data_IF_997077083387
#
_entry.id   IF_997077083387
#
_cell.length_a   1.000
_cell.length_b   1.000
_cell.length_c   1.000
_cell.angle_alpha   90.00
_cell.angle_beta   90.00
_cell.angle_gamma   90.00
#
_symmetry.space_group_name_H-M   'P 1'
#
loop_
_entity.id
_entity.type
_entity.pdbx_description
1 polymer ?
#
# COMPACT_ATOMS: atom_id res chain seq x y z
N UNK A 1 9.75 8.45 8.39
CA UNK A 1 11.04 8.28 7.67
C UNK A 1 11.29 8.91 6.19
N UNK A 2 12.27 9.30 6.44
CA UNK A 2 13.35 10.20 5.23
C UNK A 2 13.71 9.43 4.14
N UNK A 3 13.38 9.09 2.76
CA UNK A 3 13.55 8.37 1.44
C UNK A 3 14.85 8.88 1.06
N UNK A 4 15.05 9.50 1.20
CA UNK A 4 16.56 9.69 0.49
C UNK A 4 18.01 8.65 1.11
N UNK A 5 18.61 8.07 0.12
CA UNK A 5 19.33 6.84 0.59
C UNK A 5 18.77 5.72 0.70
N UNK A 6 17.47 5.52 0.18
CA UNK A 6 16.77 4.65 0.59
C UNK A 6 16.32 3.28 -0.66
N UNK A 7 16.34 2.06 -0.44
CA UNK A 7 15.48 0.90 -1.44
C UNK A 7 14.35 0.83 -1.08
N UNK A 8 13.85 0.74 -1.97
CA UNK A 8 12.34 1.01 -1.82
C UNK A 8 12.00 0.00 -3.50
N UNK A 9 10.57 -0.61 -2.89
CA UNK A 9 10.10 -1.61 -3.80
C UNK A 9 8.29 -0.97 -4.13
N UNK A 10 8.12 -0.73 -5.03
CA UNK A 10 6.66 -0.21 -5.52
C UNK A 10 6.76 -1.23 -6.65
N UNK A 11 4.85 -2.22 -6.24
CA UNK A 11 4.51 -3.04 -6.67
C UNK A 11 3.46 -2.31 -7.74
N UNK A 12 2.92 -2.61 -8.69
CA UNK A 12 2.11 -2.21 -9.80
C UNK A 12 2.70 -0.89 -10.22
N UNK A 13 3.83 -0.77 -11.11
CA UNK A 13 4.40 0.50 -10.56
C UNK A 13 4.84 1.32 -12.45
N UNK A 14 3.71 0.40 -13.14
CA UNK A 14 4.10 0.73 -14.78
C UNK A 14 2.94 2.02 -14.60
N UNK A 15 1.72 2.30 -13.88
CA UNK A 15 0.64 3.36 -14.27
C UNK A 15 0.69 3.83 -12.70
N UNK A 16 -0.48 4.93 -13.35
CA UNK A 16 -1.61 5.08 -12.18
C UNK A 16 -0.78 5.95 -10.73
N UNK A 17 -0.88 5.65 -10.23
CA UNK A 17 -0.45 5.68 -8.71
C UNK A 17 0.79 5.38 -8.20
N UNK A 18 1.16 4.49 -8.54
CA UNK A 18 2.37 3.38 -8.75
C UNK A 18 3.81 4.02 -9.40
N UNK A 19 3.33 4.37 -11.03
CA UNK A 19 4.01 5.34 -11.22
C UNK A 19 4.35 6.71 -10.78
N UNK A 20 3.37 7.27 -10.61
CA UNK A 20 3.87 8.27 -9.85
C UNK A 20 4.75 8.63 -8.71
N UNK A 21 4.35 7.40 -7.63
CA UNK A 21 5.36 6.80 -6.75
C UNK A 21 6.73 6.81 -6.77
N UNK A 22 7.06 5.79 -7.85
CA UNK A 22 8.08 5.26 -8.24
C UNK A 22 8.96 7.27 -8.69
N UNK A 23 8.15 7.93 -9.69
CA UNK A 23 9.04 9.34 -9.65
C UNK A 23 9.33 10.33 -8.79
N UNK A 24 8.02 10.10 -7.78
CA UNK A 24 8.05 11.18 -6.36
C UNK A 24 9.51 10.22 -5.49
N UNK A 25 9.51 8.81 -5.75
CA UNK A 25 10.57 8.37 -4.87
C UNK A 25 12.10 9.05 -4.93
N UNK A 26 12.04 8.80 -6.54
CA UNK A 26 12.92 9.60 -7.15
C UNK A 26 13.58 11.13 -7.14
N UNK A 27 12.40 11.37 -7.22
CA UNK A 27 12.81 13.57 -6.63
C UNK A 27 13.13 13.73 -5.21
N UNK A 28 12.69 12.32 -4.12
CA UNK A 28 13.41 12.52 -3.14
C UNK A 28 14.48 11.74 -2.79
N UNK A 29 15.71 11.73 -3.37
CA UNK A 29 16.93 10.86 -3.45
C UNK A 29 16.64 9.30 -3.20
N UNK A 30 15.63 9.13 -3.27
CA UNK A 30 16.04 7.22 -3.55
C UNK A 30 16.93 7.24 -4.02
N UNK A 31 17.92 6.41 -3.43
CA UNK A 31 19.21 5.25 -3.57
C UNK A 31 18.73 4.15 -5.31
N UNK A 32 17.47 3.85 -5.15
CA UNK A 32 17.08 2.32 -5.53
C UNK A 32 15.32 2.70 -5.33
N UNK A 33 14.58 2.47 -6.86
CA UNK A 33 13.34 2.04 -6.84
C UNK A 33 13.24 0.96 -7.79
N UNK A 34 13.05 -0.48 -6.72
CA UNK A 34 12.60 -1.67 -7.74
C UNK A 34 11.37 -1.13 -8.16
N UNK A 35 10.68 -1.46 -9.55
CA UNK A 35 9.39 -1.26 -10.05
C UNK A 35 8.86 -2.34 -10.38
N UNK A 36 8.00 -2.83 -9.39
CA UNK A 36 7.30 -4.17 -9.93
C UNK A 36 6.35 -4.07 -10.75
N UNK A 37 6.34 -5.19 -11.99
CA UNK A 37 5.12 -5.32 -13.02
C UNK A 37 4.87 -6.57 -13.58
N UNK A 38 3.80 -6.92 -13.86
CA UNK A 38 3.81 -8.13 -14.27
C UNK A 38 3.79 -8.14 -16.10
N UNK A 39 3.95 -6.41 -16.94
CA UNK A 39 5.11 -6.91 -18.13
C UNK A 39 6.32 -5.78 -17.76
N UNK A 40 6.95 -6.23 -19.02
CA UNK A 40 8.05 -5.57 -18.74
C UNK A 40 7.57 -3.90 -18.85
N UNK A 41 8.85 -3.28 -18.07
CA UNK A 41 9.56 -1.69 -18.08
C UNK A 41 10.25 -1.46 -18.19
N UNK A 42 10.44 -0.02 -18.77
CA UNK A 42 11.67 0.32 -19.30
C UNK A 42 11.79 1.68 -18.48
N UNK A 43 12.71 2.22 -18.56
CA UNK A 43 12.88 3.58 -16.91
C UNK A 43 14.48 4.18 -17.36
N UNK A 44 13.75 5.65 -17.81
CA UNK A 44 15.01 6.49 -18.66
C UNK A 44 16.51 6.03 -17.41
N UNK A 45 15.87 6.89 -15.87
CA UNK A 45 16.62 6.81 -14.67
C UNK A 45 17.58 5.21 -14.23
N UNK A 46 18.61 5.83 -14.02
CA UNK A 46 19.50 4.43 -13.66
C UNK A 46 19.20 3.65 -12.34
N UNK A 47 18.43 4.56 -11.57
CA UNK A 47 18.11 4.23 -10.35
C UNK A 47 17.11 3.17 -10.12
N UNK A 48 15.97 3.17 -11.18
CA UNK A 48 14.78 2.22 -11.08
C UNK A 48 15.13 0.69 -11.96
N UNK A 49 15.09 -0.12 -11.27
CA UNK A 49 15.33 -1.42 -11.63
C UNK A 49 13.72 -1.89 -12.01
N UNK A 50 13.79 -2.29 -12.94
CA UNK A 50 12.33 -3.31 -13.42
C UNK A 50 12.38 -4.28 -13.01
N UNK A 51 11.20 -5.00 -12.44
CA UNK A 51 11.48 -5.92 -11.70
C UNK A 51 9.77 -6.86 -12.22
N UNK A 52 10.18 -8.02 -12.65
CA UNK A 52 8.84 -8.66 -13.15
C UNK A 52 8.34 -9.17 -11.70
N UNK A 53 6.93 -9.01 -11.71
CA UNK A 53 6.11 -9.35 -10.16
C UNK A 53 4.80 -9.37 -10.68
N UNK A 54 4.10 -10.62 -10.34
CA UNK A 54 2.91 -10.87 -10.11
C UNK A 54 3.05 -10.84 -8.60
N UNK A 55 1.92 -10.11 -8.14
CA UNK A 55 1.80 -10.31 -6.50
C UNK A 55 1.33 -11.38 -6.07
N UNK A 56 0.16 -12.09 -7.04
CA UNK A 56 -0.55 -13.42 -6.55
C UNK A 56 0.34 -15.35 -7.28
N UNK A 57 1.87 -14.74 -7.53
CA UNK A 57 2.84 -15.68 -8.19
C UNK A 57 3.51 -15.61 -6.91
N UNK A 58 3.99 -16.75 -5.92
CA UNK A 58 4.49 -17.06 -5.22
C UNK A 58 6.09 -17.48 -5.07
N UNK A 59 6.53 -18.24 -6.62
CA UNK A 59 7.54 -17.78 -7.10
C UNK A 59 8.50 -16.88 -7.57
N UNK A 60 7.57 -15.94 -8.09
CA UNK A 60 7.69 -14.66 -8.36
C UNK A 60 7.99 -13.27 -6.94
N UNK A 61 7.09 -14.00 -5.96
CA UNK A 61 7.28 -13.11 -5.04
C UNK A 61 8.62 -13.70 -3.86
N UNK A 62 8.94 -14.99 -3.96
CA UNK A 62 10.19 -15.52 -3.59
C UNK A 62 11.39 -14.99 -4.22
N UNK A 63 11.15 -15.26 -5.20
CA UNK A 63 13.10 -14.81 -6.35
C UNK A 63 13.28 -13.20 -6.22
N UNK A 64 11.70 -12.37 -6.22
CA UNK A 64 12.20 -10.79 -6.12
C UNK A 64 12.72 -10.53 -4.83
N UNK A 65 12.40 -11.02 -3.45
CA UNK A 65 12.85 -10.83 -2.01
C UNK A 65 14.23 -11.62 -1.95
N UNK A 66 14.85 -12.43 -2.87
CA UNK A 66 16.21 -13.11 -2.98
C UNK A 66 17.22 -12.28 -3.58
N UNK A 67 16.78 -11.37 -4.80
CA UNK A 67 17.34 -10.74 -6.03
C UNK A 67 17.21 -9.06 -5.05
N UNK A 68 16.28 -8.48 -4.48
CA UNK A 68 16.65 -7.45 -3.61
C UNK A 68 17.38 -7.66 -2.06
N UNK A 69 17.24 -8.78 -1.84
CA UNK A 69 17.81 -9.02 -0.40
C UNK A 69 17.81 -7.83 0.47
N UNK A 70 18.23 -6.43 0.66
CA UNK A 70 17.80 -5.51 1.49
C UNK A 70 16.99 -4.09 0.87
N UNK A 71 15.81 -3.97 2.08
CA UNK A 71 14.83 -3.26 1.52
C UNK A 71 14.25 -2.21 2.79
N UNK A 72 14.40 -1.15 2.54
CA UNK A 72 13.98 0.38 3.48
C UNK A 72 12.47 0.26 3.51
N UNK A 73 11.65 0.26 2.34
CA UNK A 73 10.59 0.55 2.24
C UNK A 73 9.16 -0.58 1.37
N UNK A 74 8.75 -1.49 1.69
CA UNK A 74 7.67 -2.03 0.69
C UNK A 74 6.63 -1.12 0.42
N UNK A 75 6.23 -0.77 -1.01
CA UNK A 75 4.76 -0.05 -1.41
C UNK A 75 4.13 -1.19 -2.23
N UNK A 76 2.51 -1.74 -1.30
CA UNK A 76 1.89 -2.70 -2.21
C UNK A 76 1.07 -1.64 -2.62
N UNK A 77 1.35 -1.43 -4.00
CA UNK A 77 0.24 -0.74 -4.87
C UNK A 77 -0.89 -1.42 -5.77
N UNK A 78 0.19 -2.61 -6.41
CA UNK A 78 -0.69 -3.60 -6.92
C UNK A 78 -2.24 -3.61 -6.79
N UNK A 79 -3.67 -3.17 -7.65
CA UNK A 79 -4.42 -3.78 -7.19
C UNK A 79 -5.23 -4.33 -8.55
N UNK A 80 -6.56 -4.77 -8.31
CA UNK A 80 -7.69 -4.45 -9.37
C UNK A 80 -8.92 -3.71 -8.72
N UNK A 81 -9.95 -3.51 -9.60
CA UNK A 81 -11.14 -2.66 -9.10
C UNK A 81 -11.97 -2.94 -9.58
N UNK A 82 -13.03 -4.06 -9.86
CA UNK A 82 -13.75 -4.26 -10.59
C UNK A 82 -15.47 -4.19 -10.51
N UNK A 83 -16.41 -3.69 -11.14
CA UNK A 83 -17.92 -3.84 -11.19
C UNK A 83 -18.29 -5.00 -10.99
N UNK A 84 -19.11 -4.92 -9.57
CA UNK A 84 -19.88 -6.33 -9.60
C UNK A 84 -20.97 -6.33 -8.04
N UNK A 85 -22.00 -7.30 -8.30
CA UNK A 85 -23.21 -7.27 -6.72
C UNK A 85 -22.77 -7.94 -6.06
N UNK A 86 -22.13 -8.56 -5.95
CA UNK A 86 -21.86 -10.27 -5.14
C UNK A 86 -22.41 -11.21 -5.66
N UNK A 87 -22.98 -11.29 -6.65
CA UNK A 87 -23.58 -12.53 -7.32
C UNK A 87 -22.40 -13.26 -7.75
N UNK A 88 -21.32 -13.07 -8.24
CA UNK A 88 -20.17 -13.88 -8.76
C UNK A 88 -19.41 -14.00 -7.82
N UNK A 89 -19.01 -15.50 -6.99
CA UNK A 89 -17.65 -15.63 -6.04
C UNK A 89 -16.69 -15.25 -6.46
N UNK A 90 -16.11 -15.79 -7.98
CA UNK A 90 -15.19 -15.49 -8.45
C UNK A 90 -14.76 -14.11 -8.40
N UNK A 91 -15.31 -13.10 -8.95
CA UNK A 91 -14.99 -11.74 -8.63
C UNK A 91 -14.23 -11.53 -7.12
N UNK A 92 -15.40 -11.88 -6.04
CA UNK A 92 -14.50 -11.93 -4.61
C UNK A 92 -13.18 -12.67 -4.65
N UNK A 93 -13.03 -13.47 -5.20
CA UNK A 93 -11.98 -14.46 -4.56
C UNK A 93 -10.67 -13.53 -5.59
N UNK A 94 -10.90 -13.28 -7.27
CA UNK A 94 -10.19 -12.31 -7.97
C UNK A 94 -9.41 -11.13 -7.53
N UNK A 95 -9.98 -10.24 -6.59
CA UNK A 95 -10.10 -9.11 -5.90
C UNK A 95 -9.67 -9.19 -4.62
N UNK A 96 -9.36 -10.60 -3.66
CA UNK A 96 -8.97 -11.08 -2.56
C UNK A 96 -7.75 -11.27 -3.06
N UNK A 97 -7.49 -11.98 -4.33
CA UNK A 97 -6.07 -12.75 -4.39
C UNK A 97 -4.76 -11.67 -4.39
N UNK A 98 -5.54 -10.42 -5.43
CA UNK A 98 -4.40 -9.61 -5.32
C UNK A 98 -4.89 -8.29 -4.41
N UNK A 99 -5.62 -8.11 -3.72
CA UNK A 99 -5.51 -6.69 -2.85
C UNK A 99 -5.77 -7.69 -1.63
N UNK A 100 -5.78 -8.22 -0.99
CA UNK A 100 -5.50 -9.12 0.03
C UNK A 100 -4.21 -9.59 0.22
N UNK A 101 -4.73 -10.74 -0.76
CA UNK A 101 -3.31 -12.27 -0.32
C UNK A 101 -2.03 -11.69 -1.41
N UNK A 102 -2.17 -10.86 -2.06
CA UNK A 102 -0.56 -10.16 -2.50
C UNK A 102 0.02 -9.08 -1.29
N UNK A 103 -0.36 -8.45 -0.74
CA UNK A 103 -0.16 -7.39 0.26
C UNK A 103 0.18 -8.28 1.31
N UNK A 104 -0.20 -9.33 1.74
CA UNK A 104 -0.03 -10.28 2.67
C UNK A 104 1.56 -11.18 2.24
N UNK A 105 1.22 -11.93 1.25
CA UNK A 105 2.42 -12.62 0.91
C UNK A 105 3.66 -11.58 0.46
N UNK A 106 3.76 -10.75 0.14
CA UNK A 106 4.95 -9.48 -0.32
C UNK A 106 5.13 -9.41 1.35
N UNK A 107 4.55 -8.98 2.35
CA UNK A 107 4.78 -8.00 3.65
C UNK A 107 5.68 -9.37 4.19
N UNK A 108 4.79 -10.53 3.72
CA UNK A 108 5.79 -11.86 4.91
C UNK A 108 7.16 -12.23 4.17
N UNK A 109 7.22 -12.49 2.54
CA UNK A 109 8.74 -12.34 1.95
C UNK A 109 9.24 -11.51 1.98
N UNK A 110 9.29 -9.88 2.25
CA UNK A 110 9.82 -8.75 2.75
C UNK A 110 10.34 -8.39 3.77
N UNK A 111 9.70 -9.29 5.02
CA UNK A 111 9.90 -8.94 6.68
C UNK A 111 10.85 -9.30 7.14
N UNK A 112 11.61 -10.06 6.59
CA UNK A 112 13.32 -10.22 7.33
C UNK A 112 14.10 -9.18 6.78
N UNK A 113 14.15 -8.59 5.36
CA UNK A 113 14.68 -7.63 5.19
C UNK A 113 14.30 -6.27 5.81
N UNK A 114 12.91 -5.76 6.11
CA UNK A 114 12.16 -4.78 6.73
C UNK A 114 12.61 -4.81 8.19
N UNK A 115 12.81 -5.77 8.56
CA UNK A 115 13.52 -5.87 10.47
C UNK A 115 14.77 -5.35 10.31
N UNK A 116 15.62 -6.07 9.73
CA UNK A 116 16.72 -5.63 9.27
C UNK A 116 16.82 -3.98 9.44
N UNK A 117 16.41 -3.42 8.57
CA UNK A 117 16.30 -2.56 8.22
C UNK A 117 15.54 -1.08 8.71
N UNK A 118 14.98 -1.93 9.78
CA UNK A 118 13.77 -0.85 10.11
C UNK A 118 12.84 0.09 9.46
N UNK A 119 12.24 -0.76 8.47
CA UNK A 119 11.90 -0.30 7.49
C UNK A 119 10.66 0.09 8.02
N UNK A 120 9.70 0.17 6.38
CA UNK A 120 8.26 0.73 6.35
C UNK A 120 7.71 -0.52 5.34
N UNK A 121 6.12 -0.70 5.66
CA UNK A 121 5.35 -1.17 5.02
C UNK A 121 4.19 -0.19 4.82
N UNK A 122 3.88 0.16 3.59
CA UNK A 122 2.94 0.88 3.04
C UNK A 122 2.16 0.58 1.68
N UNK A 123 0.68 0.48 2.10
CA UNK A 123 -0.32 -0.09 1.76
C UNK A 123 -1.72 0.88 1.53
N UNK A 124 -1.24 0.63 -0.05
CA UNK A 124 -2.03 1.76 -0.92
C UNK A 124 -3.81 0.95 -0.97
N UNK A 125 -4.43 1.50 0.16
CA UNK A 125 -5.71 1.07 -0.14
C UNK A 125 -7.22 2.18 -0.59
N UNK A 126 -7.99 2.03 0.02
CA UNK A 126 -9.41 3.25 -0.19
C UNK A 126 -10.04 3.70 0.80
N UNK A 127 -10.62 4.85 0.69
CA UNK A 127 -11.40 4.98 2.08
C UNK A 127 -12.64 3.88 2.08
N UNK A 128 -13.21 3.25 0.81
CA UNK A 128 -14.15 2.06 1.13
C UNK A 128 -14.08 1.30 1.54
N UNK A 129 -12.58 0.53 1.87
CA UNK A 129 -12.29 0.05 3.56
C UNK A 129 -13.16 0.33 4.58
N UNK A 130 -13.46 1.45 4.63
CA UNK A 130 -14.30 2.07 5.68
C UNK A 130 -15.61 2.16 5.33
N UNK A 131 -15.80 2.58 4.14
CA UNK A 131 -17.60 2.47 4.00
C UNK A 131 -17.45 1.95 3.01
N UNK A 132 -18.17 0.67 2.51
CA UNK A 132 -18.52 0.26 1.43
C UNK A 132 -18.73 1.17 0.29
N UNK A 133 -18.30 0.83 -1.06
CA UNK A 133 -19.37 1.63 -1.99
C UNK A 133 -19.73 0.40 -2.54
N UNK A 134 -21.09 0.10 -2.85
CA UNK A 134 -22.27 -1.23 -3.16
C UNK A 134 -21.55 -1.68 -4.85
N UNK A 135 -21.61 -0.80 -5.37
CA UNK A 135 -21.17 -1.17 -7.03
C UNK A 135 -19.79 -1.59 -7.20
N UNK A 136 -19.30 -1.83 -6.12
CA UNK A 136 -17.77 -2.23 -6.72
C UNK A 136 -17.40 -2.79 -5.01
N UNK A 137 -18.56 -3.70 -4.73
CA UNK A 137 -19.14 -4.74 -3.73
C UNK A 137 -17.35 -5.55 -2.83
N UNK A 138 -17.29 -6.46 -4.08
CA UNK A 138 -15.91 -7.17 -3.74
C UNK A 138 -14.38 -6.48 -3.89
N UNK A 139 -14.47 -5.40 -4.10
CA UNK A 139 -13.21 -4.31 -4.00
C UNK A 139 -13.50 -3.67 -2.71
N UNK A 140 -14.38 -3.47 -2.04
CA UNK A 140 -14.46 -2.86 -0.79
C UNK A 140 -14.30 -3.55 0.49
N UNK A 141 -15.02 -5.12 0.17
CA UNK A 141 -14.72 -6.22 0.99
C UNK A 141 -12.91 -6.21 0.93
N UNK A 142 -12.30 -6.50 -0.10
CA UNK A 142 -10.63 -6.59 -0.36
C UNK A 142 -9.76 -5.71 0.38
N UNK A 143 -10.49 -4.58 0.48
CA UNK A 143 -9.76 -3.38 0.64
C UNK A 143 -10.45 -3.02 2.49
N UNK A 144 -11.33 -3.48 3.05
CA UNK A 144 -11.67 -3.76 4.22
C UNK A 144 -10.68 -4.68 4.80
N UNK A 145 -10.58 -5.74 4.17
CA UNK A 145 -9.74 -7.01 4.77
C UNK A 145 -8.34 -6.51 4.95
N UNK A 146 -7.45 -6.02 3.88
CA UNK A 146 -6.19 -5.36 3.86
C UNK A 146 -6.11 -4.59 4.45
N UNK A 147 -7.32 -3.95 4.83
CA UNK A 147 -6.74 -2.89 6.11
C UNK A 147 -6.78 -3.23 7.70
N UNK A 148 -7.75 -3.94 7.99
CA UNK A 148 -7.87 -5.26 9.21
C UNK A 148 -6.55 -5.49 8.98
N UNK A 149 -5.84 -6.18 7.99
CA UNK A 149 -4.39 -6.70 7.35
C UNK A 149 -3.18 -6.01 7.93
N UNK A 150 -3.87 -4.72 7.75
CA UNK A 150 -2.49 -3.61 7.98
C UNK A 150 -2.29 -3.22 8.91
N UNK A 151 -3.60 -2.88 10.25
CA UNK A 151 -3.44 -2.83 11.85
C UNK A 151 -2.99 -3.57 12.01
N UNK A 152 -2.98 -5.32 11.90
CA UNK A 152 -2.85 -5.80 12.81
C UNK A 152 -1.22 -6.58 13.00
N UNK A 153 -0.72 -5.67 10.87
CA UNK A 153 0.67 -6.11 10.87
C UNK A 153 1.70 -4.64 11.75
N UNK A 154 1.04 -3.63 11.80
CA UNK A 154 0.99 -2.48 12.61
C UNK A 154 1.23 -3.19 14.04
N UNK A 155 0.17 -3.60 14.93
CA UNK A 155 0.48 -3.99 15.95
C UNK A 155 1.82 -5.13 16.09
N UNK A 156 1.84 -6.63 15.66
CA UNK A 156 2.74 -7.34 15.45
C UNK A 156 4.18 -6.53 15.19
N UNK A 157 4.55 -5.23 14.60
CA UNK A 157 5.96 -5.16 13.80
C UNK A 157 6.47 -3.58 14.66
N UNK A 158 5.58 -3.07 15.27
CA UNK A 158 5.84 -1.89 16.09
C UNK A 158 6.65 -2.17 17.02
N UNK A 159 6.85 -3.36 17.86
CA UNK A 159 8.05 -3.95 18.68
C UNK A 159 9.32 -4.31 17.80
N UNK A 160 9.37 -4.32 16.36
CA UNK A 160 10.51 -4.77 15.75
C UNK A 160 11.09 -3.49 14.67
N UNK A 161 10.55 -2.50 15.19
CA UNK A 161 11.18 -0.97 14.57
C UNK A 161 10.38 -1.18 12.92
N UNK A 162 9.25 -1.61 12.50
CA UNK A 162 8.77 -2.00 11.52
C UNK A 162 7.45 -0.62 11.50
N UNK A 163 7.42 0.30 10.79
CA UNK A 163 6.61 1.04 10.17
C UNK A 163 5.23 0.27 9.57
N UNK A 164 4.24 0.64 9.57
CA UNK A 164 2.98 0.17 8.98
C UNK A 164 1.61 1.59 8.82
N UNK A 165 1.79 1.55 6.93
CA UNK A 165 0.97 2.76 6.95
C UNK A 165 0.13 2.22 6.22
N UNK A 166 -1.15 2.78 6.28
CA UNK A 166 -2.69 2.65 5.66
C UNK A 166 -2.73 3.84 4.70
N UNK A 167 -2.54 3.71 3.84
CA UNK A 167 -3.45 5.04 2.55
C UNK A 167 -4.42 4.58 2.07
N UNK A 168 -5.44 5.74 2.48
CA UNK A 168 -6.71 5.31 2.24
C UNK A 168 -6.96 6.48 1.07
N UNK A 169 -6.86 6.16 0.20
CA UNK A 169 -7.31 6.60 -0.78
C UNK A 169 -8.17 7.21 -1.22
N UNK A 170 -9.10 8.31 -1.39
CA UNK A 170 -10.72 8.74 -2.65
C UNK A 170 -10.26 8.34 -3.59
N UNK A 171 -10.50 9.46 -4.66
CA UNK A 171 -10.81 9.21 -6.31
C UNK A 171 -9.62 10.07 -6.60
N UNK A 172 -8.76 9.13 -7.62
CA UNK A 172 -7.03 9.81 -7.77
C UNK A 172 -7.63 9.36 -9.55
N UNK A 173 -6.94 10.39 -10.32
CA UNK A 173 -7.01 10.13 -11.70
C UNK A 173 -6.36 9.27 -12.49
N UNK A 174 -6.60 7.95 -12.78
CA UNK A 174 -6.43 7.24 -13.10
C UNK A 174 -7.03 5.82 -14.06
N UNK A 175 -6.38 5.48 -14.75
CA UNK A 175 -7.00 4.30 -15.38
C UNK A 175 -8.51 3.53 -14.98
N UNK A 176 -8.02 3.21 -13.35
CA UNK A 176 -9.11 2.38 -12.55
C UNK A 176 -10.78 3.26 -12.15
N UNK A 177 -10.17 4.62 -12.44
CA UNK A 177 -11.34 5.86 -12.10
C UNK A 177 -11.72 6.38 -13.82
N UNK A 178 -11.35 6.09 -14.65
CA UNK A 178 -11.50 6.27 -16.09
C UNK A 178 -12.97 6.43 -16.22
N UNK A 179 -13.79 7.92 -16.60
CA UNK A 179 -14.91 7.52 -17.49
C UNK A 179 -16.19 7.86 -15.78
N UNK A 180 -15.49 8.10 -14.86
CA UNK A 180 -15.91 8.65 -13.75
C UNK A 180 -16.12 9.95 -13.76
N UNK A 181 -17.28 10.89 -13.91
CA UNK A 181 -17.56 11.97 -13.77
C UNK A 181 -17.30 12.77 -12.00
N UNK A 182 -16.49 12.43 -11.94
CA UNK A 182 -16.28 13.13 -10.33
C UNK A 182 -15.09 13.76 -10.09
N UNK A 183 -14.93 14.69 -9.21
CA UNK A 183 -13.75 15.48 -8.51
C UNK A 183 -12.08 14.52 -8.14
N UNK A 184 -11.43 14.27 -9.09
CA UNK A 184 -10.40 13.39 -8.93
C UNK A 184 -8.73 13.98 -8.58
N UNK A 185 -8.30 13.88 -7.37
CA UNK A 185 -6.59 14.30 -7.16
C UNK A 185 -5.65 13.69 -8.15
N UNK A 186 -4.81 14.60 -8.77
CA UNK A 186 -3.91 14.01 -9.76
C UNK A 186 -2.98 13.09 -8.84
N UNK A 187 -2.59 11.67 -9.79
CA UNK A 187 -1.40 10.58 -9.63
C UNK A 187 -0.53 11.56 -8.78
N UNK A 188 0.23 12.46 -9.23
CA UNK A 188 1.11 12.99 -8.66
C UNK A 188 0.88 13.86 -7.49
N UNK A 189 -0.20 14.54 -7.13
CA UNK A 189 -0.31 14.81 -5.97
C UNK A 189 -0.60 14.11 -4.60
N UNK A 190 -1.13 12.70 -5.14
CA UNK A 190 -1.42 11.82 -4.21
C UNK A 190 -0.19 11.23 -3.93
N UNK A 191 0.79 11.12 -4.64
CA UNK A 191 1.83 10.35 -4.49
C UNK A 191 2.99 11.48 -3.23
N UNK A 192 2.80 12.58 -3.79
CA UNK A 192 3.96 13.71 -2.90
C UNK A 192 2.75 13.71 -1.18
N UNK A 193 1.50 13.60 -1.23
CA UNK A 193 0.92 13.65 -0.06
C UNK A 193 1.40 11.94 0.73
N UNK A 194 1.41 11.02 -0.05
CA UNK A 194 1.68 9.97 0.55
C UNK A 194 2.78 9.64 0.78
N UNK A 195 3.84 10.04 0.34
CA UNK A 195 5.33 10.28 1.28
C UNK A 195 5.36 11.50 1.86
N UNK A 196 5.18 12.64 1.84
CA UNK A 196 4.65 13.17 2.93
C UNK A 196 3.72 12.49 4.64
N UNK A 197 3.09 12.07 4.17
CA UNK A 197 2.68 11.23 5.77
C UNK A 197 3.41 10.24 6.15
N UNK A 198 3.95 9.60 5.20
CA UNK A 198 5.61 8.13 4.97
C UNK A 198 6.55 8.93 6.22
N UNK A 199 6.72 10.23 5.40
CA UNK A 199 7.98 10.89 6.51
C UNK A 199 7.30 11.44 7.33
N UNK A 200 6.40 12.01 8.18
CA UNK A 200 5.56 12.67 8.88
C UNK A 200 5.13 11.49 9.82
N UNK A 201 5.26 9.92 9.62
CA UNK A 201 5.16 8.61 10.49
C UNK A 201 3.40 8.44 11.00
N UNK A 202 2.74 8.84 9.72
CA UNK A 202 0.96 9.14 10.14
C UNK A 202 0.96 7.31 9.71
N UNK A 203 0.19 6.73 11.04
CA UNK A 203 0.01 5.36 10.23
C UNK A 203 -1.44 5.43 9.31
N UNK A 204 -2.27 6.27 9.57
CA UNK A 204 -3.32 6.21 8.22
C UNK A 204 -3.28 7.73 7.55
N UNK A 205 -2.79 7.17 6.38
CA UNK A 205 -2.79 8.77 5.55
C UNK A 205 -3.50 9.12 4.33
N UNK A 206 -4.57 10.20 4.31
CA UNK A 206 -5.70 10.60 3.73
C UNK A 206 -4.94 11.42 2.45
N UNK A 207 -4.72 10.82 1.12
CA UNK A 207 -3.25 11.94 0.47
C UNK A 207 -4.45 12.76 -0.63
N UNK A 208 -5.81 12.75 -0.80
CA UNK A 208 -6.71 13.27 -1.33
C UNK A 208 -7.48 14.29 -1.38
N UNK A 209 -8.06 15.41 -1.41
CA UNK A 209 -9.42 16.07 -0.86
C UNK A 209 -10.32 15.47 -0.14
N UNK A 210 -11.21 14.71 -1.06
CA UNK A 210 -12.13 13.42 -0.65
C UNK A 210 -11.47 12.89 1.01
N UNK A 211 -10.67 12.15 0.77
CA UNK A 211 -10.37 11.57 1.88
C UNK A 211 -9.66 12.09 2.97
N UNK A 212 -9.04 13.74 3.08
CA UNK A 212 -8.53 14.29 4.06
C UNK A 212 -9.62 14.47 4.55
N UNK A 213 -10.92 15.02 3.82
CA UNK A 213 -12.16 15.38 5.16
C UNK A 213 -12.85 14.48 5.93
N UNK A 214 -11.85 13.22 6.30
CA UNK A 214 -12.37 12.33 6.97
C UNK A 214 -11.32 11.78 7.84
N UNK A 215 -10.42 12.44 7.67
CA UNK A 215 -8.68 12.50 8.19
C UNK A 215 -8.84 12.61 10.15
N UNK A 216 -9.45 14.29 10.06
CA UNK A 216 -9.74 14.42 11.47
C UNK A 216 -10.68 13.49 12.57
N UNK A 217 -11.68 13.28 12.34
CA UNK A 217 -12.88 12.46 12.65
C UNK A 217 -12.37 11.18 12.73
N UNK A 218 -11.81 10.65 11.92
CA UNK A 218 -10.76 9.14 11.46
C UNK A 218 -10.04 8.82 13.11
N UNK A 219 -9.23 9.90 13.18
CA UNK A 219 -8.19 10.06 13.71
C UNK A 219 -8.37 10.25 16.00
N UNK A 220 -9.29 11.20 15.50
CA UNK A 220 -9.96 11.32 16.85
C UNK A 220 -11.12 10.08 17.48
N UNK A 221 -11.80 9.75 16.61
CA UNK A 221 -12.66 8.48 16.56
C UNK A 221 -12.23 7.02 17.13
N UNK A 222 -13.60 6.79 18.08
CA UNK A 222 -13.49 5.71 18.98
C UNK A 222 -12.61 4.65 18.02
N UNK A 223 -13.13 4.11 17.19
CA UNK A 223 -12.54 3.24 16.16
C UNK A 223 -10.87 2.97 16.33
N UNK A 224 -10.66 4.16 15.68
CA UNK A 224 -9.31 4.08 16.48
C UNK A 224 -8.45 4.47 17.64
N UNK A 225 -9.31 4.74 18.31
CA UNK A 225 -8.71 4.79 19.79
C UNK A 225 -8.80 3.03 20.02
N UNK A 226 -9.56 2.54 19.73
CA UNK A 226 -10.00 0.81 19.96
C UNK A 226 -8.85 -0.13 19.36
N UNK A 227 -8.52 0.09 18.01
CA UNK A 227 -7.25 -0.15 17.47
C UNK A 227 -5.80 0.13 18.18
N UNK A 228 -5.69 1.33 18.72
CA UNK A 228 -4.66 1.31 19.84
C UNK A 228 -4.55 0.94 20.92
N UNK A 229 -5.61 0.20 21.31
CA UNK A 229 -6.06 -0.03 22.88
C UNK A 229 -5.33 -1.81 22.30
N UNK A 230 -6.14 -2.11 21.27
CA UNK A 230 -5.98 -3.44 20.94
C UNK A 230 -4.65 -4.06 20.78
N UNK A 231 -3.86 -3.09 19.94
CA UNK A 231 -2.43 -3.37 19.93
C UNK A 231 -1.58 -3.54 21.21
N UNK A 232 -1.86 -2.80 22.46
CA UNK A 232 -1.29 -3.15 23.06
C UNK A 232 -1.42 -5.04 24.03
N UNK A 233 -2.23 -5.80 23.15
CA UNK A 233 -2.21 -7.08 23.70
C UNK A 233 -1.29 -7.60 23.38
N UNK A 234 -0.67 -7.39 22.27
CA UNK A 234 0.63 -7.79 21.27
C UNK A 234 1.74 -7.54 21.82
N UNK A 235 2.08 -6.39 22.97
CA UNK A 235 2.98 -5.99 23.81
C UNK A 235 3.24 -6.88 25.08
N UNK A 236 2.24 -7.54 25.60
CA UNK A 236 2.48 -8.22 27.15
C UNK A 236 3.02 -9.30 26.66
N UNK A 237 2.62 -10.10 25.98
CA UNK A 237 2.78 -11.96 25.49
C UNK A 237 4.06 -11.91 24.97
N UNK A 238 5.31 -10.90 25.86
CA UNK A 238 6.76 -10.56 25.07
C UNK A 238 7.36 -10.38 26.46
N UNK A 239 6.56 -10.61 27.56
CA UNK A 239 7.13 -10.27 29.13
C UNK A 239 7.70 -11.66 29.69
#
# INVERSE_FOLDING_TARGET
>A
MKLENKVILVTGANRGIGRALVEEALKRGAKRVYAGTRVPLTHHDPRVMPLTLDVTNADQIEKAATEIGSLDMLINNAGVALYDDLSDPAMLERHLAVNFYGIYSLSQAFLPALIQRRGAIVNILSIVALAPLPIIASYSVSKAAAFSLTQSFRAYLTGKGVRVHAVLTGPVDTDMNRGLDIPKASRESAAQAIFGGVENEEEDIFPDPVSASMAESWRGGAVKAMERQNAQFVATDRA
#
